data_IF_320371631169
#
_entry.id   IF_320371631169
#
_cell.length_a   1.000
_cell.length_b   1.000
_cell.length_c   1.000
_cell.angle_alpha   90.00
_cell.angle_beta   90.00
_cell.angle_gamma   90.00
#
_symmetry.space_group_name_H-M   'P 1'
#
loop_
_entity.id
_entity.type
_entity.pdbx_description
1 polymer ?
#
# COMPACT_ATOMS: atom_id res chain seq x y z
N UNK A 1 -11.99 6.71 -8.84
CA UNK A 1 -11.75 5.47 -9.05
C UNK A 1 -12.32 4.76 -10.35
N UNK A 2 -13.62 5.53 -10.67
CA UNK A 2 -13.88 5.35 -11.72
C UNK A 2 -13.07 5.57 -13.40
N UNK A 3 -11.95 6.43 -13.69
CA UNK A 3 -11.12 6.99 -14.44
C UNK A 3 -10.19 6.33 -14.87
N UNK A 4 -9.59 5.57 -13.36
CA UNK A 4 -8.46 4.87 -13.16
C UNK A 4 -8.76 3.27 -13.49
N UNK A 5 -10.37 2.75 -13.51
CA UNK A 5 -10.53 1.63 -13.35
C UNK A 5 -9.63 0.86 -14.61
N UNK A 6 -9.12 1.46 -15.63
CA UNK A 6 -9.15 0.33 -16.76
C UNK A 6 -6.84 0.10 -16.47
N UNK A 7 -6.48 1.21 -15.75
CA UNK A 7 -4.89 0.96 -14.74
C UNK A 7 -4.70 0.06 -13.95
N UNK A 8 -6.31 0.39 -12.78
CA UNK A 8 -6.11 -0.37 -11.81
C UNK A 8 -6.29 -2.32 -12.20
N UNK A 9 -7.32 -2.58 -13.45
CA UNK A 9 -7.63 -3.81 -13.71
C UNK A 9 -6.72 -4.39 -15.06
N UNK A 10 -5.84 -3.76 -15.20
CA UNK A 10 -5.08 -3.73 -16.85
C UNK A 10 -4.65 -5.24 -16.89
N UNK A 11 -4.91 -6.21 -17.73
CA UNK A 11 -4.17 -7.19 -17.96
C UNK A 11 -3.15 -7.32 -18.79
N UNK A 12 -2.51 -6.33 -18.90
CA UNK A 12 -0.94 -5.87 -19.49
C UNK A 12 0.08 -6.63 -19.06
N UNK A 13 0.96 -7.20 -20.09
CA UNK A 13 2.48 -8.34 -19.73
C UNK A 13 3.29 -6.77 -20.00
N UNK A 14 4.29 -6.88 -19.63
CA UNK A 14 4.50 -6.99 -17.86
C UNK A 14 3.53 -6.17 -16.95
N UNK A 15 3.13 -6.89 -15.96
CA UNK A 15 2.07 -6.39 -15.03
C UNK A 15 2.54 -4.57 -14.41
N UNK A 16 1.39 -3.83 -14.26
CA UNK A 16 1.58 -2.44 -14.43
C UNK A 16 1.86 -2.43 -12.51
N UNK A 17 2.19 -1.53 -11.85
CA UNK A 17 2.19 -1.21 -10.12
C UNK A 17 0.67 -0.88 -10.05
N UNK A 18 -0.01 -0.49 -10.69
CA UNK A 18 -1.02 0.49 -10.45
C UNK A 18 -2.50 -1.16 -10.37
N UNK A 19 -1.73 -1.84 -11.50
CA UNK A 19 -2.80 -3.47 -11.16
C UNK A 19 -2.49 -4.15 -10.26
N UNK A 20 -0.98 -3.89 -9.52
CA UNK A 20 -0.81 -4.11 -8.10
C UNK A 20 -1.70 -3.95 -6.99
N UNK A 21 -1.90 -2.74 -6.98
CA UNK A 21 -2.99 -1.72 -6.19
C UNK A 21 -4.10 -2.23 -6.05
N UNK A 22 -4.88 -2.30 -7.88
CA UNK A 22 -6.03 -2.85 -7.46
C UNK A 22 -6.17 -4.04 -6.94
N UNK A 23 -5.34 -5.18 -6.95
CA UNK A 23 -5.68 -6.16 -6.32
C UNK A 23 -5.60 -6.15 -4.73
N UNK A 24 -4.38 -5.46 -4.54
CA UNK A 24 -4.01 -5.11 -2.82
C UNK A 24 -5.67 -4.82 -1.91
N UNK A 25 -6.37 -3.73 -2.77
CA UNK A 25 -7.68 -3.29 -2.37
C UNK A 25 -8.29 -4.38 -2.58
N UNK A 26 -8.68 -4.92 -3.87
CA UNK A 26 -9.68 -6.23 -3.54
C UNK A 26 -9.49 -7.63 -3.06
N UNK A 27 -8.33 -7.66 -2.78
CA UNK A 27 -8.23 -9.08 -2.13
C UNK A 27 -7.85 -8.91 -0.08
N UNK A 28 -6.84 -7.64 -0.30
CA UNK A 28 -6.68 -7.63 1.39
C UNK A 28 -7.89 -7.43 2.54
N UNK A 29 -8.11 -7.76 3.44
CA UNK A 29 -8.71 -7.51 4.77
C UNK A 29 -8.13 -6.58 5.54
N UNK A 30 -8.98 -5.27 4.95
CA UNK A 30 -8.48 -3.93 5.01
C UNK A 30 -8.23 -3.43 6.41
N UNK A 31 -9.04 -4.26 7.54
CA UNK A 31 -9.35 -3.84 8.77
C UNK A 31 -8.54 -4.88 9.35
N UNK A 32 -7.77 -6.02 9.27
CA UNK A 32 -6.81 -6.79 9.82
C UNK A 32 -5.73 -6.61 9.23
N UNK A 33 -5.53 -5.79 7.79
CA UNK A 33 -3.94 -5.53 7.07
C UNK A 33 -3.59 -4.41 7.68
N UNK A 34 -2.24 -4.09 8.23
CA UNK A 34 -1.69 -2.91 7.95
C UNK A 34 -0.55 -2.80 7.23
N UNK A 35 -0.92 -1.36 6.11
CA UNK A 35 -0.24 -1.84 4.78
C UNK A 35 0.80 -0.42 4.98
N UNK A 36 2.40 -0.69 4.54
CA UNK A 36 3.06 0.14 4.55
C UNK A 36 3.72 0.43 2.82
N UNK A 37 4.74 1.68 2.68
CA UNK A 37 5.19 1.74 1.42
C UNK A 37 6.47 2.25 1.89
N UNK A 38 7.81 1.73 0.63
CA UNK A 38 9.06 2.38 0.78
C UNK A 38 8.84 3.82 0.09
N UNK A 39 9.89 4.57 0.03
CA UNK A 39 10.41 5.66 -0.68
C UNK A 39 10.10 5.41 -2.28
N UNK A 40 9.70 6.65 -3.13
CA UNK A 40 9.79 6.78 -4.38
C UNK A 40 8.16 6.69 -5.09
N UNK A 41 8.75 6.14 -5.93
CA UNK A 41 7.53 5.43 -6.89
C UNK A 41 6.65 4.65 -6.11
N UNK A 42 7.04 3.55 -5.23
CA UNK A 42 6.13 3.34 -4.38
C UNK A 42 4.73 4.38 -3.32
N UNK A 43 5.73 5.34 -3.22
CA UNK A 43 4.55 6.10 -2.46
C UNK A 43 3.54 6.71 -3.49
N UNK A 44 3.86 7.14 -4.25
CA UNK A 44 3.10 7.95 -5.68
C UNK A 44 1.76 7.06 -6.71
N UNK A 45 2.24 6.03 -6.52
CA UNK A 45 1.59 4.53 -7.14
C UNK A 45 -0.09 4.20 -5.96
N UNK A 46 0.32 4.43 -4.49
CA UNK A 46 -0.24 3.84 -3.93
C UNK A 46 -1.08 4.53 -2.64
N UNK A 47 -0.68 5.80 -2.44
CA UNK A 47 -1.25 7.04 -2.45
C UNK A 47 -2.92 7.32 -2.40
N UNK A 48 -2.90 7.25 -3.62
CA UNK A 48 -4.19 8.02 -4.43
C UNK A 48 -5.31 7.18 -4.42
N UNK A 49 -4.87 5.85 -4.07
CA UNK A 49 -6.06 4.28 -4.46
C UNK A 49 -5.90 3.53 -3.18
N UNK A 50 -5.03 3.04 -1.92
CA UNK A 50 -5.16 2.64 -1.25
C UNK A 50 -5.79 3.25 0.17
N UNK A 51 -7.32 2.34 0.54
CA UNK A 51 -7.37 3.18 1.62
C UNK A 51 -7.25 3.09 2.98
N UNK A 52 -7.19 4.15 3.92
CA UNK A 52 -6.69 3.40 5.43
C UNK A 52 -7.91 3.65 6.16
N UNK A 53 -8.76 2.02 5.99
CA UNK A 53 -10.34 1.64 6.68
C UNK A 53 -10.85 2.07 7.70
N UNK A 54 -9.46 1.92 9.08
CA UNK A 54 -9.46 1.76 10.08
C UNK A 54 -8.10 2.19 11.05
N UNK A 55 -8.49 2.96 12.01
CA UNK A 55 -7.21 3.86 12.80
C UNK A 55 -5.64 2.98 12.78
N UNK A 56 -4.93 3.78 11.82
CA UNK A 56 -3.38 3.26 11.90
C UNK A 56 -3.21 1.67 10.96
N UNK A 57 -4.61 1.76 10.41
CA UNK A 57 -4.16 0.30 9.08
C UNK A 57 -3.49 1.25 7.31
N UNK A 58 -2.90 2.02 7.66
CA UNK A 58 -1.91 2.53 6.44
C UNK A 58 -0.82 3.19 7.38
N UNK A 59 0.60 2.91 7.38
CA UNK A 59 1.20 3.74 8.35
C UNK A 59 2.52 3.91 6.61
N UNK A 60 2.36 5.17 6.26
CA UNK A 60 3.34 6.11 5.26
C UNK A 60 4.18 6.84 6.03
N UNK A 61 4.88 8.26 5.31
CA UNK A 61 5.45 9.31 5.66
C UNK A 61 4.78 10.71 4.84
N UNK A 62 5.05 11.88 5.58
CA UNK A 62 4.21 12.93 4.47
C UNK A 62 5.41 13.57 4.48
N UNK A 63 6.85 13.72 4.73
CA UNK A 63 7.73 13.84 3.97
C UNK A 63 9.02 13.34 3.18
N UNK A 64 10.06 13.74 3.09
CA UNK A 64 11.24 12.87 3.13
C UNK A 64 11.93 12.05 4.12
N UNK A 65 12.67 10.85 3.56
CA UNK A 65 12.77 9.50 4.03
C UNK A 65 13.88 9.47 3.67
N UNK A 66 14.58 8.33 3.72
CA UNK A 66 15.47 7.49 2.80
C UNK A 66 14.68 6.34 2.19
N UNK A 67 15.21 5.78 1.27
CA UNK A 67 14.95 4.65 0.33
C UNK A 67 15.78 3.28 1.28
N UNK A 68 14.09 2.12 1.61
CA UNK A 68 14.87 1.27 2.16
C UNK A 68 13.75 1.32 3.04
N UNK A 69 13.67 1.84 3.84
CA UNK A 69 12.62 2.62 5.17
C UNK A 69 11.60 1.68 5.32
N UNK A 70 10.95 1.35 4.32
CA UNK A 70 9.78 0.58 4.27
C UNK A 70 9.90 -0.62 5.12
N UNK A 71 10.67 -1.56 5.08
CA UNK A 71 10.79 -2.64 5.51
C UNK A 71 11.00 -3.07 7.47
N UNK A 72 12.17 -1.78 7.95
CA UNK A 72 12.20 -1.64 8.97
C UNK A 72 10.57 -0.67 9.34
N UNK A 73 10.14 -0.02 8.92
CA UNK A 73 8.45 0.19 9.40
C UNK A 73 7.78 -0.93 9.53
N UNK A 74 7.54 -1.60 8.60
CA UNK A 74 6.79 -2.72 8.54
C UNK A 74 7.17 -3.80 9.84
N UNK A 75 8.45 -3.80 10.19
CA UNK A 75 8.80 -4.25 11.11
C UNK A 75 8.54 -4.14 12.52
N UNK A 76 8.49 -2.54 12.71
CA UNK A 76 7.82 -2.02 13.85
C UNK A 76 6.48 -2.05 13.88
N UNK A 77 5.74 -2.04 12.52
CA UNK A 77 4.13 -2.41 12.73
C UNK A 77 3.98 -3.56 13.34
N UNK A 78 4.80 -4.52 12.96
CA UNK A 78 4.26 -6.16 13.34
C UNK A 78 4.87 -5.84 14.83
N UNK A 79 5.90 -5.55 15.41
CA UNK A 79 5.94 -5.61 16.42
C UNK A 79 5.25 -5.15 17.95
N UNK A 80 4.43 -3.63 17.10
CA UNK A 80 3.11 -3.24 17.75
C UNK A 80 2.07 -3.69 17.81
N UNK A 81 1.34 -4.38 16.79
CA UNK A 81 0.43 -5.13 16.33
C UNK A 81 0.80 -6.65 15.70
N UNK A 82 0.72 -7.31 17.14
CA UNK A 82 1.20 -8.97 16.39
C UNK A 82 0.33 -9.74 15.72
N UNK A 83 -1.21 -9.40 16.39
CA UNK A 83 -2.16 -9.97 15.98
C UNK A 83 -2.76 -9.38 14.32
N UNK A 84 -1.91 -8.19 13.94
CA UNK A 84 -1.90 -8.05 12.25
C UNK A 84 -1.12 -8.07 10.86
N UNK A 85 -2.16 -8.35 9.94
CA UNK A 85 -1.05 -8.67 8.97
C UNK A 85 -0.86 -7.74 8.10
#
# INVERSE_FOLDING_TARGET
>A
MAEWSEALNSNEVPITPYRVIGEMINVLDKENSIVTHDAGAPRDIIMPFYPGTVPHSYVGWGKTTHLGYGIPLMTGVKMACPDKF
#
